data_IF_746046623113
#
_entry.id   IF_746046623113
#
_cell.length_a   1.000
_cell.length_b   1.000
_cell.length_c   1.000
_cell.angle_alpha   90.00
_cell.angle_beta   90.00
_cell.angle_gamma   90.00
#
_symmetry.space_group_name_H-M   'P 1'
#
loop_
_entity.id
_entity.type
_entity.pdbx_description
1 polymer ?
#
# COMPACT_ATOMS: atom_id res chain seq x y z
N UNK A 1 50.58 -4.88 -45.27
CA UNK A 1 49.27 -4.47 -46.29
C UNK A 1 48.48 -5.35 -47.22
N UNK A 2 47.32 -5.58 -46.02
CA UNK A 2 45.79 -6.97 -47.25
C UNK A 2 45.28 -6.32 -46.11
N UNK A 3 44.16 -5.38 -46.72
CA UNK A 3 42.69 -5.03 -46.51
C UNK A 3 41.78 -6.32 -45.82
N UNK A 4 40.89 -6.62 -45.66
CA UNK A 4 39.46 -8.09 -45.54
C UNK A 4 38.65 -7.17 -44.69
N UNK A 5 37.32 -7.05 -45.42
CA UNK A 5 36.14 -6.44 -45.49
C UNK A 5 35.09 -7.15 -44.46
N UNK A 6 34.07 -6.92 -43.06
CA UNK A 6 32.68 -6.92 -43.69
C UNK A 6 33.08 -7.37 -42.13
N UNK A 7 32.01 -7.51 -40.99
CA UNK A 7 30.49 -6.20 -41.32
C UNK A 7 30.22 -5.31 -40.10
N UNK A 8 29.75 -4.60 -39.97
CA UNK A 8 29.14 -3.79 -38.98
C UNK A 8 27.77 -4.43 -38.76
N UNK A 9 27.35 -5.20 -37.56
CA UNK A 9 26.21 -5.69 -36.86
C UNK A 9 25.45 -4.46 -36.15
N UNK A 10 25.04 -3.43 -37.08
CA UNK A 10 23.92 -2.49 -36.08
C UNK A 10 22.97 -3.79 -35.44
N UNK A 11 23.44 -3.79 -33.83
CA UNK A 11 22.47 -4.41 -32.95
C UNK A 11 21.49 -2.96 -32.40
N UNK A 12 20.10 -2.71 -33.48
CA UNK A 12 19.42 -2.10 -32.81
C UNK A 12 18.80 -2.86 -31.56
N UNK A 13 19.22 -2.31 -30.18
CA UNK A 13 18.77 -2.65 -29.06
C UNK A 13 17.87 -2.02 -28.68
N UNK A 14 16.32 -2.27 -28.92
CA UNK A 14 15.42 -1.63 -28.52
C UNK A 14 15.78 -0.89 -26.82
N UNK A 15 15.95 -0.04 -26.21
CA UNK A 15 16.37 0.05 -25.03
C UNK A 15 14.82 0.50 -24.54
N UNK A 16 14.07 -1.00 -23.64
CA UNK A 16 13.10 -0.36 -23.31
C UNK A 16 12.54 0.59 -22.45
N UNK A 17 11.56 1.58 -22.90
CA UNK A 17 11.31 2.50 -22.15
C UNK A 17 11.53 2.70 -20.96
N UNK A 18 12.55 3.71 -20.03
CA UNK A 18 12.24 4.43 -19.07
C UNK A 18 11.78 3.31 -18.21
N UNK A 19 12.60 2.50 -16.89
CA UNK A 19 12.31 2.56 -15.78
C UNK A 19 11.98 3.88 -15.23
N UNK A 20 11.01 3.87 -15.16
CA UNK A 20 11.02 5.40 -14.14
C UNK A 20 10.91 4.77 -12.70
N UNK A 21 12.77 5.35 -12.44
CA UNK A 21 12.97 5.36 -10.93
C UNK A 21 11.67 5.53 -10.39
N UNK A 22 10.98 4.83 -9.40
CA UNK A 22 10.28 5.11 -8.53
C UNK A 22 10.53 6.06 -7.67
N UNK A 23 10.75 6.99 -7.61
CA UNK A 23 10.82 8.25 -6.89
C UNK A 23 10.92 8.05 -5.12
N UNK A 24 12.22 7.87 -4.62
CA UNK A 24 12.50 7.08 -3.39
C UNK A 24 11.54 7.82 -2.60
N UNK A 25 9.80 7.84 -2.61
CA UNK A 25 9.19 8.36 -1.90
C UNK A 25 9.33 7.82 -0.24
N UNK A 26 9.62 8.30 0.37
CA UNK A 26 9.99 8.07 2.00
C UNK A 26 8.85 8.16 2.71
N UNK A 27 7.64 8.35 1.79
CA UNK A 27 6.34 8.43 2.47
C UNK A 27 5.69 6.96 2.92
N UNK A 28 4.60 7.34 3.68
CA UNK A 28 3.98 6.00 4.13
C UNK A 28 3.21 5.27 3.48
N UNK A 29 3.54 4.39 2.25
CA UNK A 29 2.60 3.88 1.45
C UNK A 29 1.58 3.08 1.62
N UNK A 30 -0.06 3.00 1.56
CA UNK A 30 -0.83 2.66 1.86
C UNK A 30 -1.40 1.48 0.62
N UNK A 31 -2.28 0.89 1.18
CA UNK A 31 -2.87 0.27 0.06
C UNK A 31 -3.96 -0.31 1.08
N UNK A 32 -5.15 -1.34 0.23
CA UNK A 32 -6.34 -1.89 0.11
C UNK A 32 -6.13 -3.12 -0.36
N UNK A 33 -6.51 -4.51 0.97
CA UNK A 33 -6.22 -5.64 0.77
C UNK A 33 -7.45 -6.03 -0.21
N UNK A 34 -7.12 -6.81 -1.57
CA UNK A 34 -8.04 -7.18 -2.85
C UNK A 34 -8.85 -8.14 -2.04
N UNK A 35 -8.72 -8.91 -1.47
CA UNK A 35 -9.36 -10.52 -0.68
C UNK A 35 -9.49 -10.41 0.62
N UNK A 36 -10.31 -10.73 1.21
CA UNK A 36 -10.23 -11.20 2.58
C UNK A 36 -9.16 -12.87 2.36
N UNK A 37 -8.38 -12.74 3.58
CA UNK A 37 -7.44 -13.88 4.13
C UNK A 37 -7.24 -13.86 5.36
N UNK A 38 -6.48 -15.16 5.23
CA UNK A 38 -5.25 -15.46 6.81
C UNK A 38 -4.19 -15.40 6.59
N UNK A 39 -3.76 -15.05 7.81
CA UNK A 39 -1.96 -14.24 7.40
C UNK A 39 -1.32 -14.99 8.74
N UNK A 40 -0.28 -15.34 8.52
CA UNK A 40 0.73 -15.87 9.70
C UNK A 40 1.45 -14.62 9.98
N UNK A 41 1.56 -14.15 11.30
CA UNK A 41 2.18 -13.00 11.59
C UNK A 41 3.87 -13.40 12.24
N UNK A 42 4.35 -12.18 11.62
CA UNK A 42 5.83 -11.90 11.36
C UNK A 42 6.59 -11.65 13.14
N UNK A 43 5.38 -10.96 13.69
CA UNK A 43 5.57 -9.77 15.01
C UNK A 43 4.64 -10.77 15.92
N UNK A 44 4.84 -10.32 17.38
CA UNK A 44 3.57 -10.43 18.12
C UNK A 44 2.72 -9.50 17.89
N UNK A 45 1.65 -9.87 18.04
CA UNK A 45 0.02 -9.08 17.90
C UNK A 45 -0.36 -8.47 19.65
N UNK A 46 -0.93 -7.22 19.42
CA UNK A 46 -1.47 -7.06 20.34
C UNK A 46 -1.04 -6.54 21.44
N UNK A 47 0.13 -6.13 20.94
CA UNK A 47 0.64 -4.88 23.05
C UNK A 47 0.10 -3.26 22.87
N UNK A 48 -0.60 -3.00 21.58
CA UNK A 48 -0.05 -1.36 21.46
C UNK A 48 -2.07 -1.08 21.42
N UNK A 49 -3.16 -1.96 21.99
CA UNK A 49 -4.33 -1.91 21.58
C UNK A 49 -4.98 -1.67 23.45
N UNK A 50 -5.57 -0.29 23.72
CA UNK A 50 -6.64 -1.05 24.95
C UNK A 50 -7.84 -1.90 24.75
N UNK A 51 -7.81 -2.12 23.85
CA UNK A 51 -8.66 -3.31 23.53
C UNK A 51 -8.18 -4.69 23.87
N UNK A 52 -8.91 -5.46 24.82
CA UNK A 52 -8.16 -6.74 24.93
C UNK A 52 -8.59 -8.09 23.94
N UNK A 53 -7.56 -7.59 23.33
CA UNK A 53 -7.49 -8.40 22.01
C UNK A 53 -6.35 -9.71 21.89
N UNK A 54 -7.01 -11.25 22.54
CA UNK A 54 -6.36 -12.03 22.54
C UNK A 54 -4.77 -11.96 21.86
N UNK A 55 -3.98 -12.17 23.11
CA UNK A 55 -2.36 -12.11 22.26
C UNK A 55 -2.33 -12.79 21.32
N UNK A 56 -1.85 -12.58 20.25
CA UNK A 56 -1.09 -13.82 19.14
C UNK A 56 0.31 -13.53 19.25
N UNK A 57 0.93 -14.78 19.43
CA UNK A 57 1.99 -15.39 19.18
C UNK A 57 2.82 -14.42 17.56
N UNK A 58 3.88 -14.62 17.48
CA UNK A 58 4.47 -14.61 16.05
C UNK A 58 3.76 -15.90 15.76
N UNK A 59 4.13 -16.38 14.17
CA UNK A 59 3.74 -17.69 14.07
C UNK A 59 2.41 -18.13 14.13
N UNK A 60 1.74 -17.42 14.70
CA UNK A 60 0.06 -17.58 14.99
C UNK A 60 -0.76 -16.81 13.64
N UNK A 61 -1.96 -17.70 13.41
CA UNK A 61 -2.39 -17.12 12.22
C UNK A 61 -3.94 -16.10 12.65
N UNK A 62 -4.13 -15.23 11.82
CA UNK A 62 -5.65 -14.31 11.85
C UNK A 62 -5.78 -13.88 10.32
N UNK A 63 -7.26 -13.52 11.31
CA UNK A 63 -8.34 -13.40 9.35
C UNK A 63 -7.88 -11.61 9.44
N UNK A 64 -7.74 -11.26 7.74
CA UNK A 64 -7.57 -9.83 7.44
C UNK A 64 -9.03 -10.14 6.37
N UNK A 65 -9.64 -8.87 6.69
CA UNK A 65 -10.85 -8.71 5.61
C UNK A 65 -10.48 -7.97 4.48
N UNK A 66 -11.45 -8.34 3.29
CA UNK A 66 -11.08 -7.72 1.73
C UNK A 66 -11.35 -5.77 2.79
N UNK A 67 -10.32 -5.58 1.54
CA UNK A 67 -10.12 -3.99 1.76
C UNK A 67 -9.37 -3.42 3.18
N UNK A 68 -9.04 -4.03 3.83
CA UNK A 68 -8.27 -3.81 5.42
C UNK A 68 -7.26 -3.14 4.80
N UNK A 69 -6.60 -2.27 5.35
CA UNK A 69 -5.62 -0.85 5.01
C UNK A 69 -4.63 -1.34 5.64
N UNK A 70 -3.55 -1.34 4.76
CA UNK A 70 -1.98 -2.09 4.97
C UNK A 70 -1.36 -1.05 4.25
N UNK A 71 0.49 -1.02 5.36
CA UNK A 71 1.24 -0.54 5.17
C UNK A 71 2.42 -0.91 4.24
N UNK A 72 2.89 -0.60 3.21
CA UNK A 72 4.09 -1.15 3.14
C UNK A 72 5.69 -1.06 4.14
N UNK A 73 5.72 -1.82 4.38
CA UNK A 73 7.32 -2.19 5.75
C UNK A 73 8.56 -1.95 4.19
N UNK A 74 8.54 -2.42 3.42
CA UNK A 74 9.38 -3.16 2.27
C UNK A 74 9.54 -4.44 1.99
N UNK A 75 10.52 -4.84 1.21
CA UNK A 75 10.05 -6.12 0.74
C UNK A 75 10.60 -7.62 1.74
N UNK A 76 9.81 -8.29 1.41
CA UNK A 76 9.34 -9.64 2.45
C UNK A 76 10.91 -10.49 1.80
N UNK A 77 11.24 -11.32 3.08
CA UNK A 77 12.01 -12.70 3.42
C UNK A 77 11.94 -13.34 2.39
N UNK A 78 10.60 -13.76 1.85
CA UNK A 78 10.57 -14.64 0.75
C UNK A 78 10.23 -13.64 -0.90
N UNK A 79 11.47 -14.46 -1.85
CA UNK A 79 11.23 -13.98 -3.09
C UNK A 79 9.80 -13.48 -3.77
N UNK A 80 9.77 -12.36 -4.62
CA UNK A 80 8.70 -11.99 -4.79
C UNK A 80 7.25 -11.88 -3.79
N UNK A 81 7.66 -11.53 -2.30
CA UNK A 81 6.66 -10.96 -1.68
C UNK A 81 7.49 -9.36 -1.21
N UNK A 82 6.51 -8.73 -0.82
CA UNK A 82 6.24 -7.34 -0.17
C UNK A 82 5.50 -7.59 1.15
N UNK A 83 6.82 -7.25 2.55
CA UNK A 83 5.91 -7.57 3.71
C UNK A 83 5.47 -5.94 4.08
N UNK A 84 4.27 -6.27 4.78
CA UNK A 84 3.09 -5.49 4.76
C UNK A 84 2.64 -5.04 6.45
N UNK A 85 2.43 -4.06 7.00
CA UNK A 85 1.92 -4.12 8.26
C UNK A 85 0.38 -3.83 8.18
N UNK A 86 -0.53 -4.30 9.10
CA UNK A 86 -1.57 -3.87 8.87
C UNK A 86 -2.00 -2.36 9.57
N UNK A 87 -2.66 -1.38 8.38
CA UNK A 87 -2.72 -0.17 9.23
C UNK A 87 -3.69 0.81 9.73
N UNK A 88 -4.75 -0.18 10.45
CA UNK A 88 -5.83 0.30 10.73
C UNK A 88 -6.36 -0.54 11.36
N UNK A 89 -6.69 -0.21 13.18
CA UNK A 89 -7.05 -1.34 13.88
C UNK A 89 -8.42 -1.72 13.28
N UNK A 90 -8.43 -3.29 13.53
CA UNK A 90 -9.79 -4.10 13.42
C UNK A 90 -10.66 -3.89 14.58
N UNK A 91 -11.61 -3.10 13.94
CA UNK A 91 -12.67 -3.21 14.65
C UNK A 91 -13.87 -4.66 14.76
N UNK A 92 -13.77 -5.49 13.90
CA UNK A 92 -14.46 -6.88 14.26
C UNK A 92 -13.74 -7.80 15.25
N UNK A 93 -14.47 -8.27 16.41
CA UNK A 93 -14.44 -9.14 16.70
C UNK A 93 -13.50 -10.72 16.04
N UNK A 94 -12.28 -10.94 16.48
CA UNK A 94 -11.09 -11.76 15.99
C UNK A 94 -10.73 -11.77 14.59
N UNK A 95 -10.60 -10.43 14.10
CA UNK A 95 -9.65 -9.51 13.36
C UNK A 95 -7.77 -9.77 13.92
N UNK A 96 -7.20 -9.95 13.11
CA UNK A 96 -5.87 -9.37 13.43
C UNK A 96 -5.50 -8.49 14.32
N UNK A 97 -4.58 -8.58 15.64
CA UNK A 97 -3.94 -7.40 15.65
C UNK A 97 -3.68 -5.55 15.20
N UNK A 98 -4.04 -4.84 15.33
CA UNK A 98 -3.82 -3.99 15.00
C UNK A 98 -1.66 -3.65 14.61
N UNK A 99 -1.45 -3.29 13.80
CA UNK A 99 0.30 -3.05 13.95
C UNK A 99 0.60 -4.68 13.51
N UNK A 100 0.20 -5.52 13.01
CA UNK A 100 0.97 -6.94 12.80
C UNK A 100 1.57 -6.89 11.60
N UNK A 101 2.39 -7.69 11.48
CA UNK A 101 3.42 -7.45 10.03
C UNK A 101 2.75 -8.90 9.53
N UNK A 102 2.69 -9.06 8.10
CA UNK A 102 3.00 -10.00 7.04
C UNK A 102 3.46 -9.91 6.02
N UNK A 103 3.55 -10.92 5.22
CA UNK A 103 4.52 -10.81 3.73
C UNK A 103 2.86 -11.30 2.88
N UNK A 104 2.64 -10.58 1.32
CA UNK A 104 1.79 -10.87 0.43
C UNK A 104 3.11 -10.97 -0.62
N UNK A 105 2.25 -11.45 -1.95
CA UNK A 105 2.98 -11.46 -3.10
C UNK A 105 3.11 -10.34 -3.46
N UNK A 106 3.82 -10.01 -4.51
CA UNK A 106 4.65 -8.27 -4.80
C UNK A 106 2.98 -8.12 -5.78
N UNK A 107 2.35 -9.20 -6.25
CA UNK A 107 1.53 -9.06 -7.51
C UNK A 107 0.24 -8.76 -7.02
N UNK A 108 0.05 -9.08 -5.39
CA UNK A 108 -1.28 -8.84 -4.60
C UNK A 108 -1.06 -7.47 -3.63
N UNK A 109 0.13 -7.15 -3.61
CA UNK A 109 0.37 -6.04 -3.29
C UNK A 109 0.51 -4.86 -4.53
N UNK A 110 0.74 -4.90 -5.59
CA UNK A 110 0.64 -4.10 -6.62
C UNK A 110 -0.99 -3.61 -6.63
N UNK A 111 -1.88 -4.78 -6.85
CA UNK A 111 -3.32 -4.82 -7.28
C UNK A 111 -3.96 -4.25 -6.14
N UNK A 112 -3.25 -4.03 -4.70
CA UNK A 112 -3.70 -3.73 -3.51
C UNK A 112 -3.52 -2.08 -3.47
N UNK A 113 -2.50 -1.99 -3.95
CA UNK A 113 -2.14 -0.06 -3.83
C UNK A 113 -2.69 0.49 -5.30
N UNK A 114 -3.13 0.05 -6.40
CA UNK A 114 -3.87 0.55 -7.08
C UNK A 114 -5.08 0.35 -7.01
N UNK A 115 -6.00 -0.43 -6.43
CA UNK A 115 -7.58 -0.51 -5.39
C UNK A 115 -7.53 0.90 -4.75
N UNK A 116 -6.27 1.51 -4.02
CA UNK A 116 -6.06 2.27 -2.90
C UNK A 116 -5.93 4.04 -3.39
N UNK A 117 -5.31 4.01 -4.72
CA UNK A 117 -5.32 4.99 -5.62
C UNK A 117 -6.54 5.12 -6.09
N UNK A 118 -7.20 4.15 -7.13
CA UNK A 118 -8.65 4.33 -7.37
C UNK A 118 -9.35 5.04 -6.18
N UNK A 119 -9.49 4.77 -5.06
CA UNK A 119 -10.45 5.27 -4.44
C UNK A 119 -10.02 6.57 -3.85
N UNK A 120 -8.70 6.85 -3.40
CA UNK A 120 -8.19 8.61 -3.66
C UNK A 120 -8.58 8.73 -4.99
N UNK A 121 -8.38 8.82 -5.73
CA UNK A 121 -8.75 9.29 -6.86
C UNK A 121 -10.58 9.96 -7.13
N UNK A 122 -10.99 8.83 -6.69
CA UNK A 122 -12.65 8.92 -6.76
C UNK A 122 -13.12 10.08 -5.13
N UNK A 123 -12.52 10.18 -4.14
CA UNK A 123 -12.79 10.71 -2.58
C UNK A 123 -12.11 12.11 -3.05
N UNK A 124 -11.13 12.15 -3.61
CA UNK A 124 -10.62 13.70 -4.29
C UNK A 124 -11.47 14.36 -5.43
N UNK A 125 -12.24 13.72 -6.58
CA UNK A 125 -13.35 13.98 -7.14
C UNK A 125 -14.52 13.99 -6.39
N UNK A 126 -14.55 13.69 -5.33
CA UNK A 126 -16.24 13.72 -4.39
C UNK A 126 -16.16 15.07 -3.77
N UNK A 127 -14.87 15.53 -3.04
CA UNK A 127 -14.39 16.42 -2.65
C UNK A 127 -14.96 17.65 -3.79
N UNK A 128 -13.69 17.48 -4.60
CA UNK A 128 -13.85 19.25 -5.75
C UNK A 128 -15.24 18.82 -5.81
N UNK A 129 -15.98 18.10 -6.46
CA UNK A 129 -17.73 18.21 -7.00
C UNK A 129 -18.63 19.05 -5.47
N UNK A 130 -18.17 18.47 -4.67
CA UNK A 130 -18.57 19.42 -3.16
C UNK A 130 -18.21 20.60 -2.89
N UNK A 131 -16.69 21.08 -3.21
CA UNK A 131 -16.24 22.47 -3.30
C UNK A 131 -16.99 22.72 -3.98
N UNK A 132 -17.55 22.57 -5.25
CA UNK A 132 -17.83 23.68 -6.59
C UNK A 132 -19.65 23.96 -5.73
N UNK A 133 -20.12 22.60 -5.52
CA UNK A 133 -21.99 23.00 -5.25
C UNK A 133 -21.89 23.52 -4.03
N UNK A 134 -20.93 23.85 -2.93
CA UNK A 134 -20.92 24.97 -1.55
C UNK A 134 -20.67 25.73 -2.28
N UNK A 135 -18.99 25.94 -3.04
CA UNK A 135 -19.02 27.55 -3.67
C UNK A 135 -18.60 28.06 -2.19
N UNK A 136 -18.75 29.39 -2.18
CA UNK A 136 -18.59 29.90 -1.18
C UNK A 136 -18.65 29.84 0.25
N UNK A 137 -19.68 28.70 0.76
CA UNK A 137 -20.32 28.01 1.74
C UNK A 137 -19.33 26.97 1.93
N UNK A 138 -18.89 26.59 1.54
CA UNK A 138 -17.58 25.23 1.96
C UNK A 138 -15.85 26.48 2.42
N UNK A 139 -15.58 27.63 1.88
CA UNK A 139 -14.88 28.09 2.88
C UNK A 139 -15.25 28.19 4.35
N UNK A 140 -16.74 28.96 4.57
CA UNK A 140 -16.86 28.91 5.58
C UNK A 140 -16.99 27.72 6.46
N UNK A 141 -17.41 27.01 6.40
CA UNK A 141 -17.06 25.08 6.58
C UNK A 141 -16.11 24.76 7.06
N UNK A 142 -15.41 24.99 6.11
CA UNK A 142 -13.70 24.38 6.39
C UNK A 142 -12.58 25.05 6.96
N UNK A 143 -13.01 26.37 7.31
CA UNK A 143 -12.51 27.13 8.39
C UNK A 143 -11.99 26.95 9.25
N UNK A 144 -10.45 26.28 9.19
CA UNK A 144 -9.41 25.23 10.37
C UNK A 144 -9.92 26.95 11.52
N UNK A 145 -9.92 26.18 12.43
CA UNK A 145 -10.06 27.04 13.96
C UNK A 145 -8.94 27.30 13.85
N UNK A 146 -8.08 29.25 14.31
CA UNK A 146 -7.06 29.18 14.55
C UNK A 146 -6.93 28.46 15.62
N UNK A 147 -5.63 27.85 15.86
CA UNK A 147 -5.45 27.28 17.12
C UNK A 147 -5.02 28.10 17.98
N UNK A 148 -5.51 27.82 19.19
CA UNK A 148 -5.39 28.91 20.03
C UNK A 148 -4.32 28.36 21.08
#
# INVERSE_FOLDING_TARGET
MHLKHTLIAAAFAVIPFSAHAADADNGVELAFLPSARDVTLLNEGGKFVTVDMKKLAKGDKCHLEKDAVIMKVGPGAEPATTRVRYGAPNLSHGGCPFMTEFEIPDADYTAARAAFTAKTDEASKKIDDLKKQLGDKWNELTKTQPKQ
#
